data_IF_494237037716
#
_entry.id   IF_494237037716
#
_cell.length_a   1.000
_cell.length_b   1.000
_cell.length_c   1.000
_cell.angle_alpha   90.00
_cell.angle_beta   90.00
_cell.angle_gamma   90.00
#
_symmetry.space_group_name_H-M   'P 1'
#
loop_
_entity.id
_entity.type
_entity.pdbx_description
1 polymer ?
#
# COMPACT_ATOMS: atom_id res chain seq x y z
N UNK A 1 12.10 -3.99 -16.53
CA UNK A 1 11.05 -3.27 -15.88
C UNK A 1 11.81 -3.49 -14.56
N UNK A 2 11.49 -2.89 -13.47
CA UNK A 2 11.84 -2.93 -12.17
C UNK A 2 11.20 -3.38 -10.96
N UNK A 3 10.85 -4.70 -10.56
CA UNK A 3 9.73 -4.93 -10.27
C UNK A 3 9.99 -3.95 -8.18
N UNK A 4 10.82 -3.81 -8.04
CA UNK A 4 10.85 -3.02 -6.91
C UNK A 4 9.91 -1.72 -7.10
N UNK A 5 10.62 -0.70 -8.29
CA UNK A 5 9.69 0.05 -8.76
C UNK A 5 8.20 0.04 -9.29
N UNK A 6 8.15 -1.28 -9.44
CA UNK A 6 6.69 -1.52 -9.91
C UNK A 6 5.93 -1.48 -8.71
N UNK A 7 6.39 -2.10 -7.59
CA UNK A 7 5.74 -1.97 -6.08
C UNK A 7 5.25 -0.86 -5.58
N UNK A 8 6.75 -0.38 -5.24
CA UNK A 8 6.34 1.46 -5.16
C UNK A 8 5.57 2.35 -5.18
N UNK A 9 5.46 1.79 -6.63
CA UNK A 9 4.46 2.76 -7.77
C UNK A 9 2.98 2.34 -7.18
N UNK A 10 2.80 1.02 -7.45
CA UNK A 10 1.06 0.51 -6.77
C UNK A 10 0.96 0.94 -4.97
N UNK A 11 2.16 0.76 -4.57
CA UNK A 11 2.23 1.23 -3.28
C UNK A 11 1.55 2.90 -2.81
N UNK A 12 1.79 3.58 -3.22
CA UNK A 12 2.00 4.74 -3.75
C UNK A 12 0.74 4.99 -4.00
N UNK A 13 -0.01 4.40 -5.12
CA UNK A 13 -1.00 5.05 -5.96
C UNK A 13 -2.00 4.58 -4.73
N UNK A 14 -2.08 3.58 -4.05
CA UNK A 14 -3.03 2.68 -3.58
C UNK A 14 -3.14 3.55 -2.09
N UNK A 15 -2.02 4.11 -1.37
CA UNK A 15 -1.97 5.09 -0.36
C UNK A 15 -2.79 6.31 -0.64
N UNK A 16 -2.13 6.69 -2.10
CA UNK A 16 -3.02 8.38 -2.68
C UNK A 16 -4.71 7.91 -2.72
N UNK A 17 -5.28 6.87 -3.52
CA UNK A 17 -6.20 6.51 -3.26
C UNK A 17 -7.20 6.57 -1.82
N UNK A 18 -6.54 6.06 -0.99
CA UNK A 18 -6.87 5.94 0.41
C UNK A 18 -7.04 7.02 0.96
N UNK A 19 -6.15 8.06 0.89
CA UNK A 19 -5.87 9.01 1.26
C UNK A 19 -7.34 10.09 0.81
N UNK A 20 -7.80 9.91 -0.26
CA UNK A 20 -8.87 10.54 -1.43
C UNK A 20 -10.39 9.84 -0.54
N UNK A 21 -9.89 8.94 -0.60
CA UNK A 21 -11.49 8.27 -0.06
C UNK A 21 -11.94 8.65 1.34
N UNK A 22 -10.65 8.66 2.40
CA UNK A 22 -11.18 9.55 3.71
C UNK A 22 -11.53 10.36 3.67
N UNK A 23 -10.67 11.30 2.82
CA UNK A 23 -10.89 12.74 2.44
C UNK A 23 -12.47 13.46 2.26
N UNK A 24 -13.51 12.32 1.27
CA UNK A 24 -14.27 12.62 0.67
C UNK A 24 -15.71 11.73 1.18
N UNK A 25 -15.01 11.12 2.55
CA UNK A 25 -15.98 10.25 3.33
C UNK A 25 -16.62 9.32 2.56
N UNK A 26 -15.44 8.66 1.59
CA UNK A 26 -16.14 7.14 1.14
C UNK A 26 -16.59 6.35 2.34
N UNK A 27 -17.84 5.53 1.77
CA UNK A 27 -18.44 4.05 2.57
C UNK A 27 -16.75 3.99 3.49
N UNK A 28 -17.25 3.57 5.01
CA UNK A 28 -16.03 2.55 5.73
C UNK A 28 -15.53 1.22 4.95
N UNK A 29 -16.40 0.88 3.95
CA UNK A 29 -16.24 -0.63 3.24
C UNK A 29 -14.99 -0.60 2.53
N UNK A 30 -15.12 0.52 1.66
CA UNK A 30 -14.22 1.29 1.16
C UNK A 30 -12.94 1.46 1.22
N UNK A 31 -12.98 2.44 2.51
CA UNK A 31 -12.11 2.80 3.31
C UNK A 31 -11.43 1.07 3.60
N UNK A 32 -11.72 0.86 3.89
CA UNK A 32 -11.60 -0.41 4.80
C UNK A 32 -10.62 -1.32 4.08
N UNK A 33 -11.23 -1.34 2.82
CA UNK A 33 -10.41 -2.27 1.59
C UNK A 33 -9.31 -1.59 1.04
N UNK A 34 -9.10 -0.95 1.07
CA UNK A 34 -7.90 -0.02 0.44
C UNK A 34 -6.64 -0.08 1.74
N UNK A 35 -7.47 0.16 2.39
CA UNK A 35 -6.13 -0.27 4.13
C UNK A 35 -5.68 -1.33 4.27
N UNK A 36 -6.72 -2.40 3.58
CA UNK A 36 -5.57 -3.89 3.22
C UNK A 36 -4.98 -3.88 2.61
N UNK A 37 -5.02 -3.49 1.59
CA UNK A 37 -4.05 -3.49 -0.01
C UNK A 37 -3.00 -2.69 0.45
N UNK A 38 -3.49 -1.68 0.86
CA UNK A 38 -1.94 -1.17 1.55
C UNK A 38 -1.74 -1.50 2.46
N UNK A 39 -1.92 -2.28 3.14
CA UNK A 39 -1.46 -2.89 4.68
C UNK A 39 -0.85 -4.13 3.71
N UNK A 40 -0.97 -5.04 3.25
CA UNK A 40 -0.86 -6.15 2.06
C UNK A 40 0.38 -5.54 1.10
N UNK A 41 0.45 -4.69 0.71
CA UNK A 41 1.43 -4.51 -0.19
C UNK A 41 2.56 -4.19 0.38
N UNK A 42 2.84 -3.13 1.71
CA UNK A 42 3.97 -2.68 2.49
C UNK A 42 3.98 -4.20 2.85
N UNK A 43 3.60 -5.09 3.31
CA UNK A 43 3.90 -6.35 4.12
C UNK A 43 4.93 -6.90 3.00
N UNK A 44 4.29 -6.80 1.76
CA UNK A 44 5.09 -7.80 0.37
C UNK A 44 6.39 -7.18 0.37
N UNK A 45 6.10 -5.71 0.62
CA UNK A 45 7.59 -4.95 -0.32
C UNK A 45 8.49 -5.62 1.09
N UNK A 46 8.42 -5.46 2.34
CA UNK A 46 8.94 -5.81 3.17
C UNK A 46 9.74 -6.50 3.37
N UNK A 47 8.94 -7.88 3.17
CA UNK A 47 9.64 -9.02 3.15
C UNK A 47 10.74 -9.40 1.42
N UNK A 48 9.78 -8.28 0.66
CA UNK A 48 10.97 -8.83 -0.69
C UNK A 48 12.09 -8.22 -0.34
N UNK A 49 12.08 -6.66 0.14
CA UNK A 49 13.39 -5.74 -0.36
C UNK A 49 14.13 -4.77 1.17
N UNK A 50 13.23 -5.50 2.44
CA UNK A 50 14.20 -5.33 3.63
C UNK A 50 14.16 -6.50 4.48
N UNK A 51 14.23 -7.80 3.96
CA UNK A 51 14.29 -8.60 4.31
C UNK A 51 16.03 -8.56 4.56
N UNK A 52 16.58 -9.56 5.60
CA UNK A 52 17.81 -9.21 6.18
C UNK A 52 18.11 -7.83 6.67
N UNK A 53 17.03 -7.14 6.79
CA UNK A 53 17.39 -5.80 8.07
C UNK A 53 16.77 -6.24 9.25
N UNK A 54 17.56 -6.19 10.04
CA UNK A 54 17.38 -6.74 11.55
C UNK A 54 16.90 -5.34 12.41
N UNK A 55 16.11 -5.77 12.88
CA UNK A 55 15.67 -4.87 13.95
C UNK A 55 16.28 -4.39 15.25
#
# INVERSE_FOLDING_TARGET
>A
MDFKKYLENRLMMKELQLMRAEDKEAPKEIISRLFMVVKELRYIYRQLFWKGRKE
#
